data_IF_108653205817
#
_entry.id   IF_108653205817
#
_cell.length_a   1.000
_cell.length_b   1.000
_cell.length_c   1.000
_cell.angle_alpha   90.00
_cell.angle_beta   90.00
_cell.angle_gamma   90.00
#
_symmetry.space_group_name_H-M   'P 1'
#
loop_
_entity.id
_entity.type
_entity.pdbx_description
1 polymer ?
#
# COMPACT_ATOMS: atom_id res chain seq x y z
N UNK A 1 2.05 29.15 24.62
CA UNK A 1 2.73 27.74 24.54
C UNK A 1 1.86 26.59 24.24
N UNK A 2 1.59 26.87 22.85
CA UNK A 2 0.88 25.40 22.41
C UNK A 2 1.77 24.21 22.21
N UNK A 3 1.77 23.13 22.91
CA UNK A 3 2.25 21.66 22.52
C UNK A 3 2.31 21.13 21.63
N UNK A 4 3.70 21.30 20.93
CA UNK A 4 3.84 20.56 19.39
C UNK A 4 3.51 18.79 19.62
N UNK A 5 2.68 18.07 20.13
CA UNK A 5 2.92 16.79 20.46
C UNK A 5 2.32 15.77 19.30
N UNK A 6 1.83 16.65 18.04
CA UNK A 6 0.88 15.74 17.65
C UNK A 6 1.19 15.47 15.98
N UNK A 7 2.86 15.08 15.65
CA UNK A 7 3.09 14.33 14.42
C UNK A 7 3.73 12.68 14.65
N UNK A 8 3.94 12.46 15.60
CA UNK A 8 4.31 10.90 16.06
C UNK A 8 3.51 10.11 15.71
N UNK A 9 2.22 10.20 16.74
CA UNK A 9 1.03 9.02 16.72
C UNK A 9 0.54 8.35 15.17
N UNK A 10 0.65 9.24 13.90
CA UNK A 10 0.18 9.17 12.69
C UNK A 10 0.67 8.30 11.62
N UNK A 11 2.19 8.54 11.94
CA UNK A 11 3.32 7.68 11.31
C UNK A 11 3.35 6.56 12.28
N UNK A 12 3.23 5.94 13.66
CA UNK A 12 3.62 4.80 13.99
C UNK A 12 1.93 3.91 13.77
N UNK A 13 1.00 4.75 13.72
CA UNK A 13 -0.27 4.15 13.28
C UNK A 13 0.07 3.65 11.81
N UNK A 14 -0.09 4.38 10.85
CA UNK A 14 0.54 3.37 9.37
C UNK A 14 1.65 2.69 9.43
N UNK A 15 2.93 2.48 10.10
CA UNK A 15 3.49 1.69 10.04
C UNK A 15 3.18 0.51 10.53
N UNK A 16 2.43 0.47 11.84
CA UNK A 16 2.39 -0.46 12.87
C UNK A 16 0.72 -1.04 11.75
N UNK A 17 -0.15 -0.31 11.16
CA UNK A 17 -1.06 -1.04 9.98
C UNK A 17 -0.53 -1.55 8.85
N UNK A 18 0.75 -1.35 8.51
CA UNK A 18 1.25 -1.51 7.19
C UNK A 18 1.95 -3.54 7.83
N UNK A 19 2.59 -2.79 8.77
CA UNK A 19 3.20 -4.42 9.47
C UNK A 19 2.30 -4.88 9.73
N UNK A 20 0.75 -5.11 10.48
CA UNK A 20 -0.66 -5.96 10.71
C UNK A 20 -0.76 -6.47 9.67
N UNK A 21 -1.39 -6.03 8.60
CA UNK A 21 -1.94 -6.14 7.11
C UNK A 21 -1.04 -7.10 6.34
N UNK A 22 0.70 -6.55 5.96
CA UNK A 22 1.29 -7.38 5.69
C UNK A 22 1.82 -8.39 6.19
N UNK A 23 1.52 -8.80 7.45
CA UNK A 23 1.50 -10.25 8.56
C UNK A 23 0.32 -11.45 7.86
N UNK A 24 -0.86 -10.32 8.08
CA UNK A 24 -2.31 -11.42 7.04
C UNK A 24 -1.94 -11.64 6.43
N UNK A 25 -1.30 -10.75 5.68
CA UNK A 25 -1.17 -11.31 3.75
C UNK A 25 -0.04 -12.29 3.72
N UNK A 26 1.24 -12.05 4.61
CA UNK A 26 1.40 -13.52 4.34
C UNK A 26 1.45 -14.86 5.12
N UNK A 27 0.77 -14.51 6.35
CA UNK A 27 0.07 -15.89 6.79
C UNK A 27 -0.86 -16.56 6.17
N UNK A 28 -1.83 -15.78 5.67
CA UNK A 28 -2.72 -15.95 4.75
C UNK A 28 -2.23 -17.10 3.88
N UNK A 29 -1.24 -15.94 2.92
CA UNK A 29 -1.07 -17.00 1.54
C UNK A 29 -0.37 -18.06 2.10
N UNK A 30 0.67 -18.28 2.83
CA UNK A 30 1.79 -19.39 3.21
C UNK A 30 0.84 -20.53 4.08
N UNK A 31 -0.49 -20.43 4.40
CA UNK A 31 -1.51 -21.28 4.98
C UNK A 31 -1.63 -22.54 3.62
N UNK A 32 -2.27 -22.00 2.52
CA UNK A 32 -1.98 -22.81 1.78
C UNK A 32 -0.92 -23.99 1.02
N UNK A 33 0.18 -23.15 0.92
CA UNK A 33 1.37 -23.33 0.54
C UNK A 33 1.89 -24.07 1.32
N UNK A 34 1.69 -24.08 2.61
CA UNK A 34 2.31 -24.91 3.64
C UNK A 34 1.44 -26.25 4.23
N UNK A 35 0.01 -26.24 3.96
CA UNK A 35 -0.79 -27.56 4.66
C UNK A 35 -2.30 -26.85 3.46
N UNK A 36 -2.34 -27.26 2.66
CA UNK A 36 -3.26 -27.11 1.77
C UNK A 36 -4.62 -27.76 2.38
N UNK A 37 -4.02 -28.72 2.95
CA UNK A 37 -5.50 -29.58 3.69
C UNK A 37 -6.25 -28.68 4.50
N UNK A 38 -5.56 -28.40 5.19
CA UNK A 38 -5.76 -27.32 6.52
C UNK A 38 -6.80 -26.12 6.35
N UNK A 39 -6.36 -25.70 4.88
CA UNK A 39 -6.83 -24.38 4.01
C UNK A 39 -8.21 -25.14 3.71
N UNK A 40 -8.03 -26.32 2.43
CA UNK A 40 -8.99 -26.43 2.37
C UNK A 40 -10.53 -27.30 3.51
N UNK A 41 -9.94 -27.80 4.59
CA UNK A 41 -11.34 -27.84 5.66
C UNK A 41 -11.75 -26.30 6.08
N UNK A 42 -11.23 -25.67 6.03
CA UNK A 42 -12.25 -24.08 6.58
C UNK A 42 -13.01 -23.70 5.34
N UNK A 43 -12.09 -23.55 4.39
CA UNK A 43 -12.70 -23.02 2.87
C UNK A 43 -13.38 -24.20 1.96
N UNK A 44 -13.22 -25.33 2.19
CA UNK A 44 -13.87 -26.51 1.58
C UNK A 44 -12.60 -26.59 0.46
N UNK A 45 -12.73 -28.10 -0.09
CA UNK A 45 -12.10 -29.13 -1.12
C UNK A 45 -11.80 -28.14 -2.47
N UNK A 46 -10.16 -27.81 -3.00
CA UNK A 46 -10.12 -26.78 -4.35
C UNK A 46 -9.89 -28.23 -5.35
N UNK A 47 -10.67 -27.58 -6.38
CA UNK A 47 -10.16 -28.48 -7.13
C UNK A 47 -9.15 -28.05 -7.99
N UNK A 48 -8.63 -26.54 -8.02
CA UNK A 48 -7.47 -26.37 -8.95
C UNK A 48 -6.39 -25.47 -7.56
N UNK A 49 -6.08 -26.32 -7.12
CA UNK A 49 -4.89 -26.58 -6.25
C UNK A 49 -3.27 -25.60 -6.35
N UNK A 50 -3.19 -26.04 -7.91
CA UNK A 50 -1.89 -25.28 -8.34
C UNK A 50 -2.65 -23.30 -8.34
N UNK A 51 -4.02 -23.07 -8.56
CA UNK A 51 -4.42 -21.78 -8.94
C UNK A 51 -4.30 -20.98 -7.13
N UNK A 52 -4.80 -21.82 -6.12
CA UNK A 52 -5.04 -21.80 -4.77
C UNK A 52 -3.44 -20.74 -4.49
N UNK A 53 -2.46 -22.14 -4.64
CA UNK A 53 -1.20 -22.01 -4.63
C UNK A 53 -0.54 -20.77 -5.33
N UNK A 54 -0.87 -20.36 -6.23
CA UNK A 54 -0.57 -19.00 -7.18
C UNK A 54 -1.25 -17.35 -6.28
N UNK A 55 -2.05 -18.03 -6.34
CA UNK A 55 -3.21 -16.82 -4.83
C UNK A 55 -2.08 -16.89 -3.94
N UNK A 56 -2.01 -17.81 -3.31
CA UNK A 56 -1.35 -17.80 -2.02
C UNK A 56 0.13 -17.17 -2.08
N UNK A 57 0.93 -17.35 -3.20
CA UNK A 57 2.06 -16.80 -3.40
C UNK A 57 1.95 -15.43 -3.95
N UNK A 58 0.85 -15.09 -4.53
CA UNK A 58 0.99 -13.37 -4.40
C UNK A 58 0.58 -12.72 -3.35
N UNK A 59 -0.21 -13.49 -2.35
CA UNK A 59 -0.80 -12.63 -1.01
C UNK A 59 0.66 -12.14 -0.40
N UNK A 60 1.40 -13.65 -0.40
CA UNK A 60 2.97 -13.69 -0.06
C UNK A 60 3.21 -12.67 0.04
N UNK A 61 3.92 -12.27 -1.23
CA UNK A 61 4.57 -11.12 -2.45
C UNK A 61 3.87 -9.98 -1.87
N UNK A 62 2.92 -9.74 -1.61
CA UNK A 62 2.02 -8.30 -1.49
C UNK A 62 2.63 -8.25 0.03
N UNK A 63 2.15 -9.19 1.02
CA UNK A 63 2.77 -8.87 2.48
C UNK A 63 3.89 -8.52 2.34
N UNK A 64 4.93 -9.39 1.74
CA UNK A 64 6.35 -8.77 2.23
C UNK A 64 6.67 -7.69 2.06
N UNK A 65 5.79 -7.05 0.61
CA UNK A 65 6.11 -6.14 0.27
C UNK A 65 5.81 -4.43 0.63
N UNK A 66 4.62 -5.00 1.63
CA UNK A 66 4.37 -4.11 2.74
C UNK A 66 4.94 -4.21 3.90
N UNK A 67 5.63 -5.30 4.57
CA UNK A 67 6.29 -5.08 4.94
C UNK A 67 7.73 -4.45 5.25
N UNK A 68 8.43 -4.76 4.42
CA UNK A 68 9.36 -4.03 3.93
C UNK A 68 9.19 -2.48 3.32
N UNK A 69 7.80 -1.98 2.97
CA UNK A 69 7.78 -0.59 2.79
C UNK A 69 7.08 -0.12 4.04
N UNK A 70 6.83 -0.73 4.93
CA UNK A 70 6.44 -0.09 6.00
C UNK A 70 7.63 0.84 6.99
N UNK A 71 8.99 0.63 6.08
CA UNK A 71 10.42 1.12 7.16
C UNK A 71 10.80 2.41 6.76
N UNK A 72 10.25 2.63 5.56
CA UNK A 72 9.90 4.51 4.87
C UNK A 72 9.05 5.49 5.03
N UNK A 73 8.74 6.51 4.41
CA UNK A 73 7.64 7.34 4.03
C UNK A 73 7.12 7.01 2.96
N UNK A 74 8.30 6.98 1.77
CA UNK A 74 7.23 6.97 0.44
C UNK A 74 7.22 5.56 0.57
N UNK A 75 7.72 3.98 0.94
CA UNK A 75 7.59 3.13 1.23
C UNK A 75 6.21 2.81 1.61
N UNK A 76 5.89 3.31 3.12
CA UNK A 76 4.18 3.62 3.38
C UNK A 76 2.75 3.80 2.38
N UNK A 77 3.65 4.65 1.45
CA UNK A 77 2.44 5.08 0.58
C UNK A 77 2.23 3.93 -0.58
N UNK A 78 3.54 3.29 -0.63
CA UNK A 78 3.10 2.00 -1.46
C UNK A 78 2.07 0.70 -1.18
N UNK A 79 2.93 0.96 0.28
CA UNK A 79 2.26 -0.46 1.53
C UNK A 79 0.72 -0.48 1.31
N UNK A 80 0.54 0.88 1.67
CA UNK A 80 -0.83 1.07 1.85
C UNK A 80 -1.97 1.08 0.56
N UNK A 81 -0.95 1.39 -0.85
CA UNK A 81 -1.91 0.81 -1.98
C UNK A 81 -2.14 -0.43 -2.12
N UNK A 82 -0.76 -1.24 -2.14
CA UNK A 82 -1.04 -2.85 -2.06
C UNK A 82 -1.96 -3.09 -1.40
N UNK A 83 -1.82 -3.32 -0.24
CA UNK A 83 -2.99 -3.45 0.85
C UNK A 83 -4.30 -3.11 0.53
N UNK A 84 -4.66 -2.02 -0.13
CA UNK A 84 -5.79 -1.46 -0.38
C UNK A 84 -6.67 -2.30 -1.67
N UNK A 85 -5.17 -2.48 -2.55
CA UNK A 85 -5.84 -3.05 -3.62
C UNK A 85 -5.94 -4.43 -3.87
N UNK A 86 -5.24 -5.14 -2.95
CA UNK A 86 -5.41 -6.31 -2.59
C UNK A 86 -6.86 -7.01 -1.80
N UNK A 87 -6.90 -5.70 -0.44
CA UNK A 87 -8.46 -6.02 0.58
C UNK A 87 -9.30 -5.97 -0.79
N UNK A 88 -9.48 -4.96 -1.54
CA UNK A 88 -10.44 -4.67 -2.52
C UNK A 88 -10.73 -5.54 -3.40
N UNK A 89 -9.82 -6.49 -4.02
CA UNK A 89 -9.77 -7.04 -4.42
C UNK A 89 -10.59 -8.70 -4.24
N UNK A 90 -9.86 -9.11 -3.16
CA UNK A 90 -10.34 -10.56 -2.19
C UNK A 90 -11.89 -10.06 -2.15
N UNK A 91 -11.88 -8.79 -1.65
CA UNK A 91 -13.59 -8.84 -0.88
C UNK A 91 -14.56 -8.48 -2.27
N UNK A 92 -14.00 -8.51 -3.49
CA UNK A 92 -14.48 -8.30 -4.93
C UNK A 92 -15.35 -9.86 -5.17
N UNK A 93 -14.30 -10.27 -5.00
CA UNK A 93 -14.18 -11.60 -5.80
C UNK A 93 -15.64 -12.59 -4.42
N UNK A 94 -15.19 -12.25 -3.51
CA UNK A 94 -16.13 -13.15 -2.11
C UNK A 94 -17.58 -12.37 -2.65
N UNK A 95 -17.77 -10.95 -2.63
CA UNK A 95 -18.82 -10.39 -3.05
C UNK A 95 -19.74 -10.84 -4.13
N UNK A 96 -19.01 -11.26 -5.33
CA UNK A 96 -19.34 -11.97 -6.38
C UNK A 96 -19.72 -12.72 -6.24
N UNK A 97 -18.90 -14.09 -5.68
CA UNK A 97 -18.68 -15.56 -5.92
C UNK A 97 -19.56 -16.30 -4.66
N UNK A 98 -19.67 -15.27 -3.86
CA UNK A 98 -20.15 -16.35 -2.39
C UNK A 98 -21.93 -15.93 -3.19
N UNK A 99 -22.52 -14.93 -3.16
CA UNK A 99 -24.07 -15.04 -3.50
C UNK A 99 -24.53 -15.83 -4.59
N UNK A 100 -23.62 -16.19 -6.17
CA UNK A 100 -23.20 -17.29 -7.02
C UNK A 100 -23.73 -18.51 -6.34
N UNK A 101 -23.42 -18.71 -5.22
CA UNK A 101 -23.31 -20.18 -4.43
C UNK A 101 -21.45 -20.97 -5.10
N UNK A 102 -20.92 -20.18 -5.94
CA UNK A 102 -19.72 -20.45 -6.51
C UNK A 102 -18.17 -20.92 -5.93
N UNK A 103 -18.78 -20.52 -4.14
CA UNK A 103 -17.61 -20.78 -3.49
C UNK A 103 -18.17 -20.48 -1.83
N UNK A 104 -17.82 -21.19 -1.23
CA UNK A 104 -18.66 -21.22 0.27
C UNK A 104 -18.69 -20.32 0.99
N UNK A 105 -20.15 -20.68 1.73
CA UNK A 105 -20.08 -19.37 2.80
C UNK A 105 -19.45 -18.56 3.78
N UNK A 106 -18.20 -19.61 4.29
CA UNK A 106 -16.69 -19.42 4.73
C UNK A 106 -16.17 -18.36 4.35
N UNK A 107 -16.47 -18.20 3.26
CA UNK A 107 -15.07 -17.07 2.09
C UNK A 107 -16.25 -15.50 3.01
N UNK A 108 -17.27 -15.58 3.55
CA UNK A 108 -17.78 -14.41 3.90
C UNK A 108 -17.10 -13.66 5.54
N UNK A 109 -16.40 -14.49 5.86
CA UNK A 109 -15.57 -14.37 7.20
C UNK A 109 -14.32 -13.69 6.38
N UNK A 110 -14.08 -14.16 5.42
CA UNK A 110 -12.70 -13.79 4.35
C UNK A 110 -12.96 -12.21 4.05
N UNK A 111 -14.33 -12.04 3.25
CA UNK A 111 -14.76 -10.29 3.15
C UNK A 111 -14.74 -9.82 4.38
N UNK A 112 -15.15 -9.94 5.92
CA UNK A 112 -15.58 -9.18 6.73
C UNK A 112 -13.81 -8.93 6.91
N UNK A 113 -13.01 -9.88 7.01
CA UNK A 113 -11.49 -9.24 7.25
C UNK A 113 -10.98 -8.46 6.53
N UNK A 114 -11.02 -8.29 4.93
CA UNK A 114 -10.57 -7.41 3.93
C UNK A 114 -11.52 -6.17 3.87
N UNK A 115 -12.95 -6.08 4.56
CA UNK A 115 -13.58 -5.03 4.86
C UNK A 115 -12.91 -4.40 6.23
N UNK A 116 -12.49 -5.24 6.95
CA UNK A 116 -11.59 -4.44 8.41
C UNK A 116 -10.84 -3.51 7.90
N UNK A 117 -9.46 -4.41 6.86
CA UNK A 117 -8.53 -3.68 6.30
C UNK A 117 -8.71 -2.64 5.98
N UNK A 118 -9.66 -2.17 4.46
CA UNK A 118 -10.15 -1.05 4.19
C UNK A 118 -10.43 0.06 4.68
N UNK A 119 -11.08 -0.63 5.64
CA UNK A 119 -11.89 0.37 6.61
C UNK A 119 -10.61 1.15 7.66
N UNK A 120 -9.94 0.24 8.27
CA UNK A 120 -8.54 0.92 8.95
C UNK A 120 -7.87 1.57 8.01
N UNK A 121 -7.37 1.27 6.59
CA UNK A 121 -6.82 2.38 5.61
C UNK A 121 -7.50 3.54 5.46
N UNK A 122 -8.97 3.47 5.38
CA UNK A 122 -9.30 4.74 5.71
C UNK A 122 -9.72 5.53 6.73
N UNK A 123 -9.33 5.11 7.54
CA UNK A 123 -9.57 5.80 8.73
C UNK A 123 -8.37 6.69 9.17
N UNK A 124 -7.00 6.18 8.43
CA UNK A 124 -5.38 6.64 8.92
C UNK A 124 -5.48 7.53 7.45
N UNK A 125 -5.19 8.85 8.08
CA UNK A 125 -5.00 10.07 6.46
C UNK A 125 -3.65 9.56 5.88
N UNK A 126 -4.11 9.52 4.48
CA UNK A 126 -2.79 10.09 3.36
C UNK A 126 -1.84 10.95 3.93
N UNK A 127 -0.55 10.17 4.29
CA UNK A 127 0.48 11.49 4.26
C UNK A 127 1.18 11.45 3.18
N UNK A 128 0.58 12.76 2.50
CA UNK A 128 0.93 13.70 1.69
C UNK A 128 2.34 13.69 1.45
N UNK A 129 3.10 13.32 0.74
CA UNK A 129 4.65 13.48 0.48
C UNK A 129 4.45 15.00 0.53
N UNK A 130 3.98 16.11 -0.16
CA UNK A 130 4.52 17.31 -0.76
C UNK A 130 3.73 18.33 0.70
N UNK A 131 4.13 18.90 1.66
CA UNK A 131 4.18 19.94 2.57
C UNK A 131 5.14 20.49 3.58
N UNK A 132 6.94 20.67 3.07
CA UNK A 132 7.61 21.02 3.58
C UNK A 132 8.58 21.58 2.53
N UNK A 133 7.90 22.27 1.56
CA UNK A 133 8.95 22.61 0.83
C UNK A 133 8.51 24.21 -0.28
N UNK A 134 7.65 25.08 0.80
CA UNK A 134 7.67 26.56 0.24
C UNK A 134 7.17 27.66 1.07
N UNK A 135 8.12 27.71 2.25
CA UNK A 135 8.13 28.90 3.29
C UNK A 135 9.76 29.42 3.32
N UNK A 136 10.31 29.78 2.27
CA UNK A 136 11.60 30.70 2.17
C UNK A 136 11.63 31.63 0.96
N UNK A 137 10.30 32.75 1.07
CA UNK A 137 11.31 34.32 1.75
C UNK A 137 12.08 34.34 1.24
N UNK A 138 12.20 35.18 0.13
CA UNK A 138 13.54 35.83 -0.35
C UNK A 138 14.58 35.35 -1.00
N UNK A 139 14.82 35.62 -2.01
CA UNK A 139 15.99 36.10 -2.81
C UNK A 139 15.78 36.94 -4.38
N UNK A 140 15.30 37.56 -5.18
CA UNK A 140 15.32 38.38 -6.06
C UNK A 140 16.76 37.96 -7.07
N UNK A 141 16.44 37.01 -8.13
CA UNK A 141 17.03 36.93 -9.15
C UNK A 141 17.26 37.83 -10.69
N UNK A 142 17.39 39.05 -10.53
CA UNK A 142 17.40 39.75 -11.68
C UNK A 142 17.38 38.81 -13.05
N UNK A 143 16.96 39.47 -14.15
CA UNK A 143 17.52 38.73 -15.19
C UNK A 143 18.77 39.19 -15.41
N UNK A 144 19.60 38.32 -16.17
CA UNK A 144 20.88 38.26 -16.91
C UNK A 144 20.74 38.95 -18.36
N UNK A 145 20.65 40.30 -17.85
CA UNK A 145 21.09 41.39 -19.34
C UNK A 145 22.25 40.20 -20.03
N UNK A 146 21.80 39.97 -21.57
CA UNK A 146 22.96 39.31 -22.43
C UNK A 146 23.23 40.43 -23.11
N UNK A 147 24.60 40.34 -23.05
CA UNK A 147 25.46 41.11 -23.00
C UNK A 147 25.96 41.28 -25.11
N UNK A 148 25.51 41.87 -25.91
CA UNK A 148 25.77 41.40 -27.33
C UNK A 148 27.30 41.92 -27.55
N UNK A 149 28.60 40.87 -28.04
CA UNK A 149 29.83 41.89 -28.20
C UNK A 149 29.24 42.34 -29.65
N UNK A 150 29.60 43.32 -30.14
CA UNK A 150 29.75 44.42 -30.66
C UNK A 150 31.40 44.05 -31.34
N UNK A 151 31.21 43.31 -32.29
CA UNK A 151 33.23 43.25 -33.23
C UNK A 151 33.00 44.31 -34.60
N UNK A 152 33.24 45.63 -33.46
CA UNK A 152 33.42 46.99 -34.89
C UNK A 152 34.95 46.81 -35.05
N UNK A 153 35.19 46.36 -36.15
CA UNK A 153 36.79 46.23 -36.58
C UNK A 153 37.82 47.20 -36.95
N UNK A 154 38.85 47.14 -36.69
CA UNK A 154 39.80 48.17 -37.74
C UNK A 154 40.97 46.85 -38.05
N UNK A 155 41.52 46.77 -38.71
CA UNK A 155 42.73 47.22 -40.11
C UNK A 155 43.91 46.74 -38.78
N UNK A 156 44.70 46.12 -39.47
CA UNK A 156 45.79 46.76 -39.91
C UNK A 156 47.01 45.48 -40.90
#
# INVERSE_FOLDING_TARGET
MRTCTSRKNSSDGNDSLAVAHGTFNVVGGLWPLLHLRSFEWVFGPKTDRWLQQAVGGLLVSNGVSQLVGATSAEGRTVARRVGLTTALTLLAIDLVYVPKGRIRPTYLLDAAMEAGWITAWLHTPCQSPAGKARTGSGRTAAPRRWRLRDHTGARR
#
